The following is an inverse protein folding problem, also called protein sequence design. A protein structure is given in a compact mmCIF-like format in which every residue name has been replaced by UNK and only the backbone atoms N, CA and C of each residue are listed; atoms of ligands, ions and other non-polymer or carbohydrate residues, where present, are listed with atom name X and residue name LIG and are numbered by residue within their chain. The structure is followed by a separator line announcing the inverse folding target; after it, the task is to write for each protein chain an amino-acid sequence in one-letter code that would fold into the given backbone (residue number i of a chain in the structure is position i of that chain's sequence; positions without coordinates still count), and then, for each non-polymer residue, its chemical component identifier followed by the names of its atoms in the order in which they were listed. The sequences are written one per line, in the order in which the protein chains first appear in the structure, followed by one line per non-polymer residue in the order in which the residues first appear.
data_IF_595061778802
#
_entry.id   IF_595061778802
#
_cell.length_a   1.000
_cell.length_b   1.000
_cell.length_c   1.000
_cell.angle_alpha   90.00
_cell.angle_beta   90.00
_cell.angle_gamma   90.00
#
_symmetry.space_group_name_H-M   'P 1'
#
loop_
_entity.id
_entity.type
_entity.pdbx_description
1 polymer ?
#
# COMPACT_ATOMS: atom_id res chain seq x y z
N UNK A 1 -10.23 8.56 -16.88
CA UNK A 1 -9.68 7.51 -17.21
C UNK A 1 -9.00 7.60 -18.86
N UNK A 2 -7.70 7.47 -18.83
CA UNK A 2 -6.86 7.00 -19.66
C UNK A 2 -7.41 6.11 -20.71
N UNK A 3 -8.30 6.30 -22.01
CA UNK A 3 -8.84 5.66 -22.54
C UNK A 3 -7.61 4.40 -22.99
N UNK A 4 -6.30 4.17 -22.89
CA UNK A 4 -5.17 3.39 -22.99
C UNK A 4 -4.73 2.61 -22.08
N UNK A 5 -4.63 3.11 -20.70
CA UNK A 5 -4.03 1.87 -20.13
C UNK A 5 -4.20 0.65 -20.10
N UNK A 6 -2.88 -0.30 -20.48
CA UNK A 6 -2.25 -1.42 -20.52
C UNK A 6 -2.30 -2.96 -19.61
N UNK A 7 -1.15 -1.38 -18.96
CA UNK A 7 -0.66 -1.55 -17.72
C UNK A 7 -0.35 -0.83 -16.68
N UNK A 8 -0.69 -1.73 -15.47
CA UNK A 8 -0.43 -0.21 -14.22
C UNK A 8 1.45 -1.07 -13.06
N UNK A 9 1.80 0.68 -13.42
CA UNK A 9 3.02 0.14 -12.31
C UNK A 9 2.63 -0.09 -11.04
N UNK A 10 3.20 -0.67 -10.47
CA UNK A 10 2.97 -0.92 -8.90
C UNK A 10 4.14 -0.59 -8.31
N UNK A 11 3.68 0.45 -7.01
CA UNK A 11 4.50 1.27 -6.69
C UNK A 11 4.77 0.92 -4.90
N UNK A 12 5.31 0.57 -4.06
CA UNK A 12 5.38 0.25 -2.79
C UNK A 12 5.97 2.07 -2.50
N UNK A 13 4.38 2.77 -2.07
CA UNK A 13 5.29 4.23 -1.73
C UNK A 13 5.08 4.14 0.09
N UNK A 14 5.85 5.25 0.33
CA UNK A 14 6.30 5.64 1.75
C UNK A 14 6.44 7.18 1.95
N UNK A 15 5.33 6.98 3.01
CA UNK A 15 4.78 8.38 3.60
C UNK A 15 5.91 8.85 5.72
N UNK A 16 6.36 9.33 5.81
CA UNK A 16 6.89 10.03 7.27
C UNK A 16 5.27 9.72 7.46
N UNK A 17 5.47 9.60 8.93
CA UNK A 17 4.68 9.85 10.09
C UNK A 17 5.48 10.18 10.90
N UNK A 18 4.41 11.66 11.93
CA UNK A 18 5.01 12.09 13.15
C UNK A 18 5.70 11.22 14.17
N UNK A 19 5.22 9.57 14.65
CA UNK A 19 4.80 8.66 15.22
C UNK A 19 5.34 7.33 14.72
N UNK A 20 6.19 7.06 14.97
CA UNK A 20 6.24 5.72 15.08
C UNK A 20 7.65 5.27 13.76
N UNK A 21 7.34 4.62 12.89
CA UNK A 21 8.19 3.82 12.05
C UNK A 21 6.87 4.58 10.56
N UNK A 22 8.44 5.08 9.22
CA UNK A 22 6.79 5.44 7.89
C UNK A 22 5.77 4.68 7.91
N UNK A 23 5.07 5.33 7.22
CA UNK A 23 3.47 4.59 6.29
C UNK A 23 4.07 4.23 5.04
N UNK A 24 3.28 3.01 5.04
CA UNK A 24 3.46 2.09 3.76
C UNK A 24 1.96 1.72 3.31
N UNK A 25 1.96 2.22 1.79
CA UNK A 25 0.82 1.61 0.65
C UNK A 25 1.23 0.72 -0.54
N UNK A 26 0.52 0.77 -1.33
CA UNK A 26 0.94 -0.04 -2.64
C UNK A 26 0.15 1.39 -3.60
N UNK A 27 0.66 1.88 -4.42
CA UNK A 27 0.10 2.70 -5.76
C UNK A 27 0.07 1.80 -7.38
N UNK A 28 -0.93 2.03 -7.68
CA UNK A 28 -1.41 1.16 -8.94
C UNK A 28 -1.48 2.50 -10.00
N UNK A 29 -0.36 2.88 -10.71
CA UNK A 29 -0.45 4.22 -11.49
C UNK A 29 -0.07 3.14 -13.06
N UNK A 30 -1.30 4.00 -13.94
CA UNK A 30 -0.76 3.55 -15.96
C UNK A 30 0.35 3.84 -16.17
N UNK A 31 1.07 2.77 -16.47
CA UNK A 31 2.62 2.92 -17.10
C UNK A 31 2.30 4.17 -18.32
N UNK A 32 1.40 4.27 -18.86
CA UNK A 32 1.12 5.12 -19.98
C UNK A 32 1.15 6.63 -19.20
N UNK A 33 0.70 6.93 -18.15
CA UNK A 33 0.54 8.39 -17.39
C UNK A 33 2.15 9.23 -17.39
N UNK A 34 2.34 10.16 -17.86
CA UNK A 34 3.58 10.89 -17.71
C UNK A 34 3.58 11.15 -16.22
N UNK A 35 2.89 11.59 -15.16
CA UNK A 35 2.76 11.66 -14.01
C UNK A 35 2.68 10.31 -13.33
N UNK A 36 3.74 9.68 -12.89
CA UNK A 36 3.69 8.49 -11.99
C UNK A 36 3.57 8.63 -10.71
N UNK A 37 3.46 9.94 -10.24
CA UNK A 37 2.86 10.66 -8.82
C UNK A 37 1.57 10.21 -8.10
N UNK A 38 0.77 9.90 -9.43
CA UNK A 38 -0.57 10.17 -9.30
C UNK A 38 -1.52 8.63 -9.68
N UNK A 39 -2.01 8.10 -8.88
CA UNK A 39 -2.63 6.84 -9.20
C UNK A 39 -3.89 6.60 -8.25
N UNK A 40 -4.38 5.12 -8.22
CA UNK A 40 -5.14 4.41 -7.20
C UNK A 40 -3.89 4.05 -6.14
N UNK A 41 -4.28 4.80 -4.97
CA UNK A 41 -3.79 4.25 -3.38
C UNK A 41 -4.10 3.17 -2.51
N UNK A 42 -4.16 2.31 -2.42
CA UNK A 42 -4.25 1.02 -1.52
C UNK A 42 -3.54 1.15 -0.11
N UNK A 43 -3.96 1.29 1.54
CA UNK A 43 -3.01 1.45 2.51
C UNK A 43 -4.24 0.68 3.56
N UNK A 44 -3.14 0.61 4.20
CA UNK A 44 -4.13 0.22 6.19
C UNK A 44 -4.03 1.38 6.87
N UNK A 45 -4.79 1.94 7.67
CA UNK A 45 -4.47 3.22 8.34
C UNK A 45 -5.02 3.12 9.58
N UNK A 46 -4.51 3.79 10.67
CA UNK A 46 -4.80 3.49 12.09
C UNK A 46 -3.88 3.32 12.82
N UNK A 47 -4.07 3.13 14.14
CA UNK A 47 -3.35 2.24 15.50
C UNK A 47 -3.30 0.87 15.93
N UNK A 48 -1.87 -0.01 15.16
CA UNK A 48 -1.73 -1.45 15.14
C UNK A 48 -3.27 -1.82 16.74
N UNK A 49 -2.39 -1.10 18.09
CA UNK A 49 -2.70 -1.55 18.60
C UNK A 49 -4.55 -1.30 19.00
N UNK A 50 -5.41 -0.69 18.33
CA UNK A 50 -6.61 -0.48 18.32
C UNK A 50 -7.30 -0.85 16.71
N UNK A 51 -6.94 -1.18 16.00
CA UNK A 51 -7.00 -1.73 14.68
C UNK A 51 -6.55 -0.68 13.88
N UNK A 52 -6.35 -1.62 12.25
CA UNK A 52 -6.38 -0.62 11.42
C UNK A 52 -7.50 -0.81 10.37
N UNK A 53 -7.47 -0.32 9.37
CA UNK A 53 -8.65 -0.32 8.13
C UNK A 53 -7.72 0.10 6.99
N UNK A 54 -8.40 -0.32 6.09
CA UNK A 54 -8.17 -0.59 4.56
C UNK A 54 -8.71 0.74 4.60
N UNK A 55 -8.05 1.32 3.78
CA UNK A 55 -8.62 2.59 2.73
C UNK A 55 -7.91 1.97 1.55
N UNK A 56 -8.70 2.90 0.42
CA UNK A 56 -8.30 2.68 -0.59
C UNK A 56 -8.93 4.51 -1.58
N UNK A 57 -7.58 4.69 -2.34
CA UNK A 57 -7.96 6.34 -3.05
C UNK A 57 -7.89 6.00 -4.52
N UNK A 58 -8.98 5.81 -5.12
CA UNK A 58 -8.76 5.65 -6.67
C UNK A 58 -8.28 6.65 -7.20
N UNK A 59 -7.88 8.04 -7.19
CA UNK A 59 -7.04 8.62 -8.10
C UNK A 59 -6.26 9.79 -6.96
N UNK A 60 -5.51 9.58 -6.06
CA UNK A 60 -4.17 10.25 -5.38
C UNK A 60 -3.34 10.58 -5.94
N UNK A 61 -2.91 11.89 -5.83
CA UNK A 61 -1.20 12.74 -6.20
C UNK A 61 -0.41 12.12 -5.18
N UNK A 62 -0.25 10.78 -4.73
CA UNK A 62 0.83 10.92 -3.38
C UNK A 62 2.01 11.64 -3.63
N UNK A 63 2.58 12.36 -4.62
CA UNK A 63 3.77 12.59 -4.95
C UNK A 63 3.43 14.01 -4.09
N UNK A 64 2.63 14.75 -4.09
CA UNK A 64 2.21 16.03 -3.95
C UNK A 64 2.13 15.69 -2.41
N UNK A 65 1.87 14.97 -1.46
CA UNK A 65 1.97 14.63 -0.14
C UNK A 65 2.31 15.64 0.60
N UNK A 66 2.77 15.99 1.55
CA UNK A 66 3.59 17.03 2.24
C UNK A 66 4.29 15.72 3.21
N UNK A 67 3.74 14.62 3.47
CA UNK A 67 4.82 13.35 3.93
C UNK A 67 5.31 12.16 3.10
N UNK A 68 5.07 12.80 1.93
CA UNK A 68 5.55 12.15 1.09
C UNK A 68 7.19 11.79 1.00
N UNK A 69 7.48 10.52 1.06
CA UNK A 69 9.01 10.32 1.34
C UNK A 69 9.58 9.54 -0.07
N UNK A 70 8.80 8.06 -0.11
CA UNK A 70 9.77 7.89 -1.49
C UNK A 70 8.97 6.92 -2.40
N UNK A 71 8.72 6.58 -3.29
CA UNK A 71 8.27 5.01 -4.22
C UNK A 71 9.10 4.56 -4.48
N UNK A 72 9.18 3.06 -5.07
CA UNK A 72 9.88 1.90 -5.61
C UNK A 72 9.32 1.30 -6.71
N UNK A 73 9.26 1.18 -7.67
CA UNK A 73 8.69 -0.10 -8.39
C UNK A 73 8.85 -0.96 -8.49
N UNK A 74 7.98 -2.11 -7.44
CA UNK A 74 8.03 -3.58 -7.41
C UNK A 74 7.80 -4.27 -8.66
N UNK A 75 6.98 -3.95 -9.54
CA UNK A 75 6.49 -4.64 -11.04
C UNK A 75 5.96 -4.01 -11.68
N UNK A 76 4.91 -4.64 -12.81
CA UNK A 76 4.13 -4.22 -13.42
C UNK A 76 3.01 -5.12 -13.99
N UNK A 77 1.73 -4.73 -13.56
CA UNK A 77 0.11 -5.72 -13.37
C UNK A 77 -0.10 -5.35 -14.73
N UNK A 78 -0.84 -6.34 -15.50
CA UNK A 78 -1.57 -6.10 -16.64
C UNK A 78 -3.00 -5.65 -16.19
N UNK A 79 -3.76 -5.08 -16.81
CA UNK A 79 -5.09 -4.21 -16.40
C UNK A 79 -6.20 -5.32 -16.42
N UNK A 80 -5.79 -6.65 -17.06
CA UNK A 80 -6.65 -7.73 -16.92
C UNK A 80 -6.73 -8.23 -16.05
N UNK A 81 -5.32 -8.15 -14.93
CA UNK A 81 -5.30 -8.50 -13.24
C UNK A 81 -5.82 -7.40 -12.58
N UNK A 82 -6.30 -6.45 -12.78
CA UNK A 82 -6.43 -4.87 -11.73
C UNK A 82 -7.80 -5.95 -10.68
N UNK A 83 -8.74 -6.75 -11.30
CA UNK A 83 -9.69 -7.01 -10.36
C UNK A 83 -8.98 -7.93 -9.34
N UNK A 84 -8.25 -9.10 -9.78
CA UNK A 84 -7.28 -9.83 -9.05
C UNK A 84 -6.67 -9.15 -7.89
N UNK A 85 -6.46 -8.42 -8.52
CA UNK A 85 -5.32 -7.59 -7.52
C UNK A 85 -5.54 -6.91 -6.28
N UNK A 86 -7.01 -6.07 -6.77
CA UNK A 86 -7.65 -5.41 -5.64
C UNK A 86 -8.59 -6.60 -4.57
N UNK A 87 -8.55 -7.98 -5.21
CA UNK A 87 -9.18 -9.07 -4.49
C UNK A 87 -8.55 -9.52 -2.95
N UNK A 88 -6.85 -9.66 -3.91
CA UNK A 88 -5.54 -10.09 -2.52
C UNK A 88 -5.59 -8.65 -2.12
N UNK A 89 -5.41 -7.56 -1.85
CA UNK A 89 -5.64 -6.43 -1.29
C UNK A 89 -6.59 -6.51 0.24
N UNK A 90 -7.77 -6.95 -0.02
CA UNK A 90 -9.16 -6.84 0.62
C UNK A 90 -8.51 -8.33 1.41
N UNK A 91 -8.26 -9.14 0.80
CA UNK A 91 -8.27 -10.66 1.58
C UNK A 91 -7.11 -11.04 3.10
N UNK A 92 -6.31 -10.27 2.48
CA UNK A 92 -4.77 -9.49 3.44
C UNK A 92 -5.95 -8.62 4.74
N UNK A 93 -5.63 -8.77 6.00
CA UNK A 93 -6.57 -8.49 7.18
C UNK A 93 -5.55 -7.39 7.46
N UNK A 94 -6.08 -6.28 7.69
CA UNK A 94 -5.21 -4.70 8.33
C UNK A 94 -4.39 -5.52 9.38
N UNK A 95 -3.33 -5.00 10.00
CA UNK A 95 -2.34 -5.66 10.77
C UNK A 95 -3.40 -5.15 12.36
N UNK A 96 -3.30 -5.74 13.28
CA UNK A 96 -4.09 -5.47 14.68
C UNK A 96 -2.98 -6.16 15.79
N UNK A 97 -2.49 -5.62 16.54
CA UNK A 97 -1.93 -6.29 18.00
C UNK A 97 -1.99 -5.51 19.46
N UNK A 98 -2.83 -6.04 20.03
CA UNK A 98 -3.23 -5.13 21.22
C UNK A 98 -2.19 -5.09 22.07
N UNK A 99 -1.18 -6.09 22.15
CA UNK A 99 0.16 -5.76 22.99
C UNK A 99 0.97 -4.32 22.41
N UNK A 100 0.64 -3.61 21.68
CA UNK A 100 1.43 -2.60 21.60
C UNK A 100 1.22 -1.14 22.44
N UNK A 101 -0.63 -1.12 23.52
CA UNK A 101 -0.70 -0.72 23.96
C UNK A 101 0.04 -0.80 25.54
N UNK A 102 0.55 -1.98 25.61
CA UNK A 102 1.03 -2.39 26.78
C UNK A 102 2.65 -2.70 27.26
N UNK A 103 2.89 -3.26 25.99
CA UNK A 103 4.02 -3.70 26.34
C UNK A 103 5.37 -2.78 24.70
N UNK A 104 6.10 -2.24 25.50
CA UNK A 104 7.27 -1.51 25.04
C UNK A 104 8.00 -2.36 23.61
N UNK A 105 8.37 -3.55 24.09
CA UNK A 105 8.63 -4.02 22.83
C UNK A 105 8.11 -5.74 22.94
N UNK A 106 7.05 -5.93 22.12
CA UNK A 106 6.55 -6.91 21.79
C UNK A 106 7.55 -8.09 21.11
N UNK A 107 7.43 -9.38 21.64
CA UNK A 107 8.26 -10.44 21.44
C UNK A 107 7.28 -11.37 20.41
N UNK A 108 6.78 -12.30 19.42
CA UNK A 108 7.46 -11.30 18.35
C UNK A 108 6.76 -9.96 18.03
N UNK A 109 8.00 -9.07 17.12
CA UNK A 109 7.67 -7.84 16.70
C UNK A 109 6.29 -7.86 16.48
N UNK A 110 5.08 -6.63 16.89
CA UNK A 110 3.97 -6.27 15.98
C UNK A 110 3.92 -5.96 14.59
N UNK A 111 3.11 -6.72 13.70
CA UNK A 111 3.01 -6.70 12.42
C UNK A 111 2.34 -4.95 12.29
N UNK A 112 2.98 -4.50 11.09
CA UNK A 112 2.42 -3.16 10.63
C UNK A 112 2.14 -2.92 9.35
N UNK A 113 1.93 -1.96 8.45
CA UNK A 113 1.45 -1.48 7.26
C UNK A 113 2.78 -2.08 6.50
N UNK A 114 3.82 -2.04 6.84
CA UNK A 114 5.11 -2.56 5.46
C UNK A 114 4.63 -4.25 5.77
N UNK A 115 4.18 -4.73 7.04
CA UNK A 115 4.41 -5.98 6.82
C UNK A 115 3.26 -6.70 5.90
N UNK A 116 1.60 -5.64 5.98
CA UNK A 116 0.46 -5.46 5.39
C UNK A 116 1.05 -5.53 3.79
N UNK A 117 1.53 -4.63 3.35
CA UNK A 117 2.08 -4.41 2.10
C UNK A 117 3.03 -5.21 1.34
N UNK A 118 4.02 -5.93 2.42
CA UNK A 118 4.68 -7.14 2.07
C UNK A 118 3.87 -8.19 1.82
N UNK A 119 3.06 -8.69 2.42
CA UNK A 119 2.47 -9.74 2.11
C UNK A 119 1.66 -9.77 1.05
N UNK A 120 0.77 -8.65 0.56
CA UNK A 120 -0.23 -8.21 -0.38
C UNK A 120 0.66 -8.32 -2.14
N UNK A 121 1.85 -7.62 -1.83
CA UNK A 121 3.17 -7.83 -2.85
C UNK A 121 3.39 -8.87 -3.24
N UNK A 122 4.11 -9.70 -2.16
CA UNK A 122 4.58 -11.06 -2.43
C UNK A 122 3.33 -12.08 -3.16
N UNK A 123 2.23 -12.26 -2.74
CA UNK A 123 1.17 -12.36 -3.24
C UNK A 123 0.70 -12.47 -4.63
N UNK A 124 0.99 -10.76 -4.87
CA UNK A 124 0.58 -9.86 -6.15
C UNK A 124 1.58 -9.94 -7.42
N UNK A 125 2.61 -10.30 -6.79
CA UNK A 125 3.71 -11.15 -7.93
C UNK A 125 3.28 -12.02 -8.57
N UNK A 126 2.06 -13.03 -7.89
CA UNK A 126 2.29 -14.17 -8.59
C UNK A 126 0.99 -14.33 -9.95
N UNK A 127 0.51 -12.41 -10.01
CA UNK A 127 -0.24 -11.88 -11.52
C UNK A 127 0.63 -11.68 -12.57
N UNK A 128 1.82 -11.79 -12.36
CA UNK A 128 2.21 -11.41 -13.37
C UNK A 128 3.36 -11.77 -14.22
#
# INVERSE_FOLDING_TARGET
MLAGTTTYNAYRVVFNQARGPDHEGIALVPAQNENQGTGRVYHVTGDVGVGMNYDAKPAYRFSASKSYKSSYLEFQLPKTQLARFEEILRKHPPPHDPRVLTEASPDPPARDCSNWVDDVLAEAKTLV
#
